data_IF_637631680726
#
_entry.id   IF_637631680726
#
_cell.length_a   1.000
_cell.length_b   1.000
_cell.length_c   1.000
_cell.angle_alpha   90.00
_cell.angle_beta   90.00
_cell.angle_gamma   90.00
#
_symmetry.space_group_name_H-M   'P 1'
#
loop_
_entity.id
_entity.type
_entity.pdbx_description
1 polymer ?
#
# COMPACT_ATOMS: atom_id res chain seq x y z
N UNK A 1 -10.88 -15.55 1.71
CA UNK A 1 -11.61 -14.82 2.63
C UNK A 1 -12.03 -13.52 1.52
N UNK A 2 -13.49 -13.53 0.87
CA UNK A 2 -14.05 -12.37 0.79
C UNK A 2 -14.96 -11.43 1.70
N UNK A 3 -14.73 -10.23 1.77
CA UNK A 3 -15.56 -9.37 2.63
C UNK A 3 -15.72 -8.06 2.11
N UNK A 4 -17.24 -7.29 1.92
CA UNK A 4 -17.64 -6.07 1.84
C UNK A 4 -18.00 -5.27 3.27
N UNK A 5 -17.51 -4.01 2.97
CA UNK A 5 -17.55 -2.92 3.87
C UNK A 5 -18.59 -1.91 3.64
N UNK A 6 -19.68 -1.41 4.29
CA UNK A 6 -20.41 0.03 3.80
C UNK A 6 -19.09 0.89 4.66
N UNK A 7 -18.56 2.20 3.70
CA UNK A 7 -17.32 2.69 3.59
C UNK A 7 -17.66 3.74 4.66
N UNK A 8 -18.82 4.49 4.70
CA UNK A 8 -19.53 5.02 5.43
C UNK A 8 -19.68 5.06 6.83
N UNK A 9 -20.13 4.44 6.92
CA UNK A 9 -20.44 3.47 8.36
C UNK A 9 -19.64 2.48 8.61
N UNK A 10 -18.81 2.14 8.54
CA UNK A 10 -17.97 1.08 8.89
C UNK A 10 -18.75 -0.28 9.06
N UNK A 11 -19.40 -0.30 8.28
CA UNK A 11 -20.20 -1.65 8.68
C UNK A 11 -20.41 -3.28 7.50
N UNK A 12 -19.82 -4.20 8.15
CA UNK A 12 -19.59 -5.16 7.15
C UNK A 12 -21.38 -5.43 6.69
N UNK A 13 -20.90 -5.50 5.46
CA UNK A 13 -22.38 -5.86 4.54
C UNK A 13 -22.31 -7.44 4.13
N UNK A 14 -21.36 -7.69 3.77
CA UNK A 14 -21.18 -9.74 3.61
C UNK A 14 -19.67 -9.99 3.41
N UNK A 15 -19.67 -10.89 3.83
CA UNK A 15 -18.41 -11.78 3.73
C UNK A 15 -18.27 -13.40 3.38
N UNK A 16 -17.33 -14.11 2.86
CA UNK A 16 -17.50 -15.90 2.42
C UNK A 16 -16.38 -15.76 2.98
N UNK A 17 -16.07 -16.88 3.17
CA UNK A 17 -14.79 -17.65 2.99
C UNK A 17 -14.66 -18.91 2.58
N UNK A 18 -13.45 -18.67 1.55
CA UNK A 18 -13.44 -19.74 1.24
C UNK A 18 -11.91 -20.88 1.42
N UNK A 19 -12.20 -21.90 0.72
CA UNK A 19 -10.82 -22.81 0.84
C UNK A 19 -9.85 -23.11 0.50
N UNK A 20 -10.12 -22.21 -0.94
CA UNK A 20 -9.09 -22.07 -1.97
C UNK A 20 -8.98 -20.08 -2.13
N UNK A 21 -7.58 -20.01 -3.44
CA UNK A 21 -7.36 -18.71 -3.22
C UNK A 21 -8.45 -17.98 -4.32
N UNK A 22 -8.89 -17.02 -3.98
CA UNK A 22 -10.07 -16.41 -4.99
C UNK A 22 -9.93 -16.08 -6.44
N UNK A 23 -10.65 -16.80 -7.43
CA UNK A 23 -11.19 -16.36 -8.47
C UNK A 23 -12.31 -15.47 -9.28
N UNK A 24 -12.17 -15.16 -10.25
CA UNK A 24 -12.73 -14.32 -11.18
C UNK A 24 -14.61 -14.85 -10.56
N UNK A 25 -14.54 -15.83 -10.95
CA UNK A 25 -16.36 -16.83 -10.30
C UNK A 25 -16.45 -16.47 -9.29
N UNK A 26 -15.78 -16.67 -8.13
CA UNK A 26 -15.72 -16.34 -6.59
C UNK A 26 -16.29 -14.80 -6.64
N UNK A 27 -15.47 -14.29 -6.86
CA UNK A 27 -15.56 -12.95 -7.02
C UNK A 27 -17.17 -12.07 -7.45
N UNK A 28 -17.55 -12.78 -9.08
CA UNK A 28 -18.31 -12.62 -9.55
C UNK A 28 -20.35 -12.68 -8.71
N UNK A 29 -19.97 -14.40 -7.90
CA UNK A 29 -20.80 -14.56 -7.41
C UNK A 29 -21.43 -13.58 -6.04
N UNK A 30 -19.92 -13.38 -5.38
CA UNK A 30 -19.48 -12.71 -4.26
C UNK A 30 -20.80 -11.27 -4.67
N UNK A 31 -20.28 -10.76 -5.61
CA UNK A 31 -20.59 -9.32 -5.94
C UNK A 31 -22.17 -9.02 -6.21
N UNK A 32 -22.61 -10.44 -7.32
CA UNK A 32 -23.80 -10.98 -7.28
C UNK A 32 -24.63 -10.78 -6.18
N UNK A 33 -24.38 -11.25 -5.54
CA UNK A 33 -25.11 -11.73 -3.60
C UNK A 33 -25.27 -10.34 -3.16
N UNK A 34 -23.83 -9.53 -2.90
CA UNK A 34 -23.68 -8.31 -2.54
C UNK A 34 -25.03 -7.74 -3.10
N UNK A 35 -25.10 -7.27 -4.57
CA UNK A 35 -25.93 -6.61 -5.20
C UNK A 35 -27.28 -6.50 -4.64
N UNK A 36 -27.91 -7.97 -4.63
CA UNK A 36 -29.02 -8.41 -4.29
C UNK A 36 -29.30 -8.22 -3.42
N UNK A 37 -28.41 -8.20 -2.26
CA UNK A 37 -28.23 -7.98 -0.81
C UNK A 37 -28.53 -6.43 -0.63
N UNK A 38 -28.20 -5.59 -1.10
CA UNK A 38 -27.82 -3.92 -0.88
C UNK A 38 -29.79 -3.69 -1.87
N UNK A 39 -30.08 -3.99 -2.57
CA UNK A 39 -31.23 -3.87 -3.80
C UNK A 39 -32.70 -4.01 -3.25
N UNK A 40 -32.53 -5.39 -2.66
CA UNK A 40 -32.94 -6.00 -1.94
C UNK A 40 -34.24 -4.98 -0.35
N UNK A 41 -32.66 -4.37 0.33
CA UNK A 41 -33.07 -3.09 0.90
C UNK A 41 -33.13 -1.88 0.60
N UNK A 42 -33.63 -1.44 -0.57
CA UNK A 42 -33.41 -0.21 -1.42
C UNK A 42 -32.34 0.54 -1.95
N UNK A 43 -31.50 -0.06 -1.28
CA UNK A 43 -29.87 0.33 -1.95
C UNK A 43 -29.15 0.08 -3.25
N UNK A 44 -28.75 1.17 -3.70
CA UNK A 44 -27.74 0.78 -4.48
C UNK A 44 -26.16 1.15 -4.72
N UNK A 45 -25.26 0.06 -5.45
CA UNK A 45 -24.26 0.45 -4.79
C UNK A 45 -23.50 1.97 -5.65
N UNK A 46 -23.25 2.87 -5.19
CA UNK A 46 -22.28 4.04 -5.89
C UNK A 46 -21.29 4.28 -6.53
N UNK A 47 -20.50 3.00 -6.03
CA UNK A 47 -18.99 2.96 -6.32
C UNK A 47 -18.53 1.67 -5.35
N UNK A 48 -16.91 1.09 -5.62
CA UNK A 48 -16.21 -0.02 -5.14
C UNK A 48 -15.00 0.68 -4.89
N UNK A 49 -13.99 0.19 -3.91
CA UNK A 49 -12.63 0.31 -3.92
C UNK A 49 -12.27 -0.80 -3.61
N UNK A 50 -11.34 -1.71 -3.93
CA UNK A 50 -10.63 -2.96 -4.15
C UNK A 50 -8.99 -2.79 -3.99
N UNK A 51 -8.44 -3.48 -3.77
CA UNK A 51 -7.25 -3.60 -3.76
C UNK A 51 -6.64 -3.66 -4.57
N UNK A 52 -6.98 -3.67 -5.91
CA UNK A 52 -5.72 -3.29 -7.15
C UNK A 52 -6.03 -4.91 -7.62
N UNK A 53 -6.54 -5.74 -7.35
CA UNK A 53 -5.94 -7.13 -7.99
C UNK A 53 -6.75 -7.39 -9.39
N UNK A 54 -6.46 -8.07 -10.48
CA UNK A 54 -6.51 -7.81 -11.59
C UNK A 54 -7.74 -8.70 -11.58
N UNK A 55 -8.60 -9.64 -10.82
CA UNK A 55 -9.22 -10.50 -10.66
C UNK A 55 -10.71 -9.74 -10.78
N UNK A 56 -10.87 -7.97 -10.14
CA UNK A 56 -12.16 -7.56 -10.03
C UNK A 56 -12.52 -6.86 -10.91
N UNK A 57 -11.75 -6.14 -12.61
CA UNK A 57 -12.48 -5.25 -12.98
C UNK A 57 -13.86 -6.02 -13.51
N UNK A 58 -13.96 -6.82 -14.45
CA UNK A 58 -14.26 -7.98 -15.04
C UNK A 58 -15.82 -8.27 -13.80
N UNK A 59 -15.42 -9.12 -12.99
CA UNK A 59 -16.94 -9.19 -12.24
C UNK A 59 -17.39 -7.93 -11.68
N UNK A 60 -16.92 -6.67 -11.07
CA UNK A 60 -17.45 -5.66 -11.14
C UNK A 60 -18.20 -5.58 -11.96
N UNK A 61 -17.78 -5.09 -13.06
CA UNK A 61 -18.35 -4.97 -14.33
C UNK A 61 -20.06 -5.65 -15.11
N UNK A 62 -19.80 -6.78 -14.73
CA UNK A 62 -20.97 -8.02 -14.62
C UNK A 62 -22.17 -8.16 -13.57
N UNK A 63 -21.60 -7.80 -12.41
CA UNK A 63 -22.60 -7.56 -11.25
C UNK A 63 -23.16 -6.57 -10.82
N UNK A 64 -22.28 -4.91 -11.01
CA UNK A 64 -22.77 -3.88 -10.41
C UNK A 64 -23.10 -3.53 -11.53
N UNK A 65 -22.54 -3.41 -12.68
CA UNK A 65 -22.69 -2.50 -14.34
C UNK A 65 -21.80 -1.16 -14.05
N UNK A 66 -21.61 -0.51 -14.63
CA UNK A 66 -21.05 0.69 -14.84
C UNK A 66 -20.86 1.69 -13.28
N UNK A 67 -20.36 1.00 -12.50
CA UNK A 67 -20.22 1.68 -10.97
C UNK A 67 -18.67 1.94 -11.30
N UNK A 68 -18.31 3.62 -10.43
CA UNK A 68 -16.84 4.33 -10.12
C UNK A 68 -16.07 2.89 -9.47
N UNK A 69 -15.05 2.57 -10.34
CA UNK A 69 -14.14 1.70 -9.30
C UNK A 69 -12.87 2.30 -9.34
N UNK A 70 -12.66 2.69 -7.62
CA UNK A 70 -11.06 2.48 -6.95
C UNK A 70 -10.44 2.01 -6.79
N UNK A 71 -9.37 1.88 -7.31
CA UNK A 71 -8.20 1.02 -6.50
C UNK A 71 -7.52 1.76 -5.46
N UNK A 72 -7.31 0.99 -4.10
CA UNK A 72 -6.88 1.48 -3.07
C UNK A 72 -5.82 2.22 -3.22
N UNK A 73 -5.52 3.16 -2.78
CA UNK A 73 -4.18 4.03 -3.10
C UNK A 73 -2.88 3.89 -1.96
N UNK A 74 -3.63 2.91 -0.67
CA UNK A 74 -2.22 2.50 0.25
C UNK A 74 -1.38 1.09 -0.37
N UNK A 75 -2.36 0.08 -1.05
CA UNK A 75 -2.10 -0.64 -1.97
C UNK A 75 -0.91 -0.33 -2.89
N UNK A 76 -1.51 0.25 -3.58
CA UNK A 76 0.01 1.22 -4.61
C UNK A 76 0.73 1.99 -4.27
N UNK A 77 0.69 2.72 -3.42
CA UNK A 77 1.95 3.72 -2.65
C UNK A 77 2.72 2.58 -2.15
N UNK A 78 2.28 1.29 -1.37
CA UNK A 78 3.01 0.48 -0.79
C UNK A 78 3.95 -0.14 -2.09
N UNK A 79 3.29 -0.99 -3.40
CA UNK A 79 4.15 -1.49 -4.35
C UNK A 79 5.12 -0.66 -5.04
N UNK A 80 4.78 0.99 -5.09
CA UNK A 80 5.73 2.15 -5.80
C UNK A 80 7.08 2.15 -4.37
N UNK A 81 6.27 1.88 -3.32
CA UNK A 81 7.37 2.22 -2.13
C UNK A 81 8.12 1.13 -1.69
N UNK A 82 7.75 -0.15 -2.35
CA UNK A 82 8.82 -1.23 -2.53
C UNK A 82 9.81 -1.10 -3.45
N UNK A 83 9.38 -0.60 -5.07
CA UNK A 83 9.99 -0.14 -6.10
C UNK A 83 11.33 0.54 -5.87
N UNK A 84 10.86 1.69 -4.89
CA UNK A 84 11.65 2.64 -5.32
C UNK A 84 13.12 2.04 -4.21
N UNK A 85 12.36 1.08 -2.46
CA UNK A 85 13.72 0.57 -1.90
C UNK A 85 14.21 -0.61 -2.77
N UNK A 86 13.88 -1.08 -4.01
CA UNK A 86 14.56 -2.06 -4.82
C UNK A 86 15.82 -1.14 -5.52
N UNK A 87 15.15 -0.16 -6.13
CA UNK A 87 16.35 0.85 -6.90
C UNK A 87 17.21 1.41 -6.01
N UNK A 88 16.51 1.89 -4.42
CA UNK A 88 17.85 2.31 -3.80
C UNK A 88 18.67 1.39 -3.02
N UNK A 89 18.68 0.27 -3.27
CA UNK A 89 19.11 -1.33 -2.99
C UNK A 89 20.23 -1.41 -3.97
N UNK A 90 20.13 -1.22 -5.14
CA UNK A 90 20.81 -0.95 -6.49
C UNK A 90 21.83 0.30 -6.48
N UNK A 91 21.63 1.01 -6.37
CA UNK A 91 22.47 2.25 -6.20
C UNK A 91 23.13 1.89 -4.98
N UNK A 92 22.56 1.42 -3.76
CA UNK A 92 23.41 1.36 -2.33
C UNK A 92 25.02 0.46 -3.33
N UNK A 93 24.55 -0.47 -3.80
CA UNK A 93 25.27 -1.87 -4.55
C UNK A 93 26.47 -1.16 -5.73
N UNK A 94 25.58 -0.34 -6.42
CA UNK A 94 27.03 0.25 -7.31
C UNK A 94 27.76 1.36 -6.87
N UNK A 95 27.53 2.32 -5.32
CA UNK A 95 28.17 3.06 -4.76
C UNK A 95 29.07 2.21 -4.02
N UNK A 96 28.65 0.96 -3.38
CA UNK A 96 29.57 0.31 -2.23
C UNK A 96 30.89 -0.43 -3.75
N UNK A 97 30.44 -0.67 -5.12
CA UNK A 97 31.37 -1.45 -5.59
C UNK A 97 32.67 -0.19 -6.03
N UNK A 98 32.33 1.15 -6.30
CA UNK A 98 33.43 2.16 -6.35
C UNK A 98 33.99 2.25 -5.00
N UNK A 99 34.06 1.59 -4.13
CA UNK A 99 35.18 1.68 -3.22
C UNK A 99 36.41 1.26 -3.51
N UNK A 100 37.49 1.94 -2.94
CA UNK A 100 38.73 1.49 -3.53
C UNK A 100 38.99 0.08 -2.92
N UNK A 101 39.77 -0.46 -3.41
CA UNK A 101 40.09 -1.85 -3.18
C UNK A 101 41.42 -1.88 -2.02
N UNK A 102 41.28 -1.61 -0.86
CA UNK A 102 42.72 -1.12 0.05
C UNK A 102 43.59 -3.20 -0.12
N UNK A 103 45.22 -3.03 0.13
CA UNK A 103 45.56 -3.76 0.19
C UNK A 103 45.58 -4.66 1.42
N UNK A 104 45.74 -6.22 0.84
CA UNK A 104 46.09 -6.67 2.24
C UNK A 104 47.20 -6.61 3.37
N UNK A 105 46.72 -7.11 4.54
CA UNK A 105 48.03 -6.87 5.18
C UNK A 105 47.59 -5.57 5.95
N UNK A 106 49.11 -5.00 6.61
CA UNK A 106 48.95 -3.85 7.79
C UNK A 106 49.00 -2.63 6.68
N UNK A 107 48.57 -1.79 6.24
CA UNK A 107 48.60 -0.33 5.66
C UNK A 107 49.97 0.11 5.55
N UNK A 108 50.50 0.36 4.57
CA UNK A 108 51.87 1.58 4.47
C UNK A 108 51.54 2.96 4.96
N UNK A 109 52.54 3.39 6.02
CA UNK A 109 51.94 4.58 6.11
C UNK A 109 52.70 5.59 5.47
N UNK A 110 52.16 5.38 3.90
CA UNK A 110 52.23 6.58 3.47
C UNK A 110 51.17 8.33 3.15
N UNK A 111 50.89 8.67 2.49
CA UNK A 111 50.39 9.70 2.44
C UNK A 111 49.20 9.14 1.22
N UNK A 112 49.66 8.70 0.21
CA UNK A 112 48.74 7.76 -0.45
C UNK A 112 48.39 7.21 0.12
N UNK A 113 48.50 6.01 0.87
CA UNK A 113 48.03 4.75 1.01
C UNK A 113 46.62 5.24 2.23
N UNK A 114 46.85 6.39 3.20
CA UNK A 114 46.40 7.03 3.81
C UNK A 114 44.61 7.73 3.61
N UNK A 115 45.33 8.85 2.26
CA UNK A 115 44.19 8.98 1.49
C UNK A 115 43.37 7.81 0.40
N UNK A 116 43.58 6.82 0.32
CA UNK A 116 43.00 5.58 -0.28
C UNK A 116 42.07 5.34 0.95
N UNK A 117 42.87 5.05 2.31
CA UNK A 117 41.76 4.19 3.03
C UNK A 117 41.23 5.42 3.82
N UNK A 118 41.18 6.43 4.18
CA UNK A 118 39.86 7.60 4.07
C UNK A 118 39.22 7.79 3.41
N UNK A 119 39.12 7.64 2.16
CA UNK A 119 38.06 7.46 1.37
C UNK A 119 37.32 6.78 0.83
N UNK A 120 38.07 4.79 1.50
CA UNK A 120 37.49 4.06 1.59
C UNK A 120 36.33 3.77 2.70
N UNK A 121 36.94 4.43 3.50
CA UNK A 121 36.12 4.49 5.04
C UNK A 121 34.76 5.39 5.13
N UNK A 122 35.18 6.58 4.18
CA UNK A 122 33.85 7.44 3.99
C UNK A 122 32.93 7.17 3.05
N UNK A 123 32.84 6.56 2.12
CA UNK A 123 32.54 5.47 1.16
C UNK A 123 31.30 4.53 1.63
N UNK A 124 32.34 3.81 2.18
CA UNK A 124 31.89 2.89 3.42
C UNK A 124 30.63 2.90 4.55
N UNK A 125 30.99 3.93 5.31
CA UNK A 125 30.10 4.60 6.36
C UNK A 125 28.84 5.75 5.13
N UNK A 126 29.11 5.93 4.30
CA UNK A 126 27.88 6.32 3.47
C UNK A 126 26.83 5.32 2.61
N UNK A 127 27.63 4.69 2.97
CA UNK A 127 26.86 3.43 1.83
C UNK A 127 25.80 2.81 3.26
N UNK A 128 26.34 2.37 4.63
CA UNK A 128 25.97 2.32 5.80
C UNK A 128 24.40 2.95 6.08
N UNK A 129 24.84 4.29 5.96
CA UNK A 129 23.84 5.60 6.40
C UNK A 129 22.73 5.47 5.39
N UNK A 130 23.09 5.30 3.95
CA UNK A 130 22.50 4.91 2.91
C UNK A 130 21.46 4.14 3.37
N UNK A 131 21.66 2.41 3.99
CA UNK A 131 21.06 1.93 4.29
C UNK A 131 19.87 1.77 5.55
N UNK A 132 20.70 2.62 6.46
CA UNK A 132 20.08 3.15 7.49
C UNK A 132 18.47 3.79 7.55
N UNK A 133 19.28 4.85 6.35
CA UNK A 133 18.04 5.82 6.70
C UNK A 133 17.44 6.18 4.99
N UNK A 134 17.47 4.46 4.30
CA UNK A 134 16.58 4.47 3.23
C UNK A 134 15.08 4.87 3.33
N UNK A 135 14.49 4.74 4.49
CA UNK A 135 12.85 4.63 4.31
C UNK A 135 12.83 6.45 4.13
N UNK A 136 13.50 7.33 4.23
CA UNK A 136 13.71 8.71 4.10
C UNK A 136 13.19 8.66 3.20
N UNK A 137 13.35 8.44 2.03
CA UNK A 137 13.44 8.58 0.30
C UNK A 137 12.01 8.08 0.13
N UNK A 138 11.30 7.94 1.16
CA UNK A 138 9.96 7.20 0.61
C UNK A 138 8.95 7.67 1.57
N UNK A 139 9.68 8.56 2.35
CA UNK A 139 8.26 8.98 3.29
C UNK A 139 7.93 10.36 3.55
N UNK A 140 6.92 10.18 3.40
CA UNK A 140 5.43 11.32 2.77
C UNK A 140 6.26 12.73 3.11
N UNK A 141 5.84 12.95 4.29
CA UNK A 141 6.43 14.30 5.12
C UNK A 141 7.58 14.39 6.29
N UNK A 142 8.96 14.31 5.58
CA UNK A 142 10.11 14.47 6.19
C UNK A 142 10.06 15.30 6.94
N UNK A 143 10.43 15.27 7.97
CA UNK A 143 10.77 16.87 9.06
C UNK A 143 11.72 17.31 8.49
N UNK A 144 12.51 18.69 8.79
CA UNK A 144 13.23 19.74 8.72
C UNK A 144 14.57 18.80 8.88
N UNK A 145 14.99 18.26 9.56
CA UNK A 145 16.12 17.33 10.26
C UNK A 145 16.17 15.90 9.28
N UNK A 146 15.31 15.49 8.71
CA UNK A 146 15.09 14.34 7.79
C UNK A 146 15.46 15.18 6.15
N UNK A 147 14.73 16.14 5.72
CA UNK A 147 15.29 16.97 4.82
C UNK A 147 17.17 17.02 4.33
N UNK A 148 17.41 18.01 5.67
CA UNK A 148 18.71 17.73 6.02
C UNK A 148 19.67 16.51 5.72
N UNK A 149 19.18 15.40 6.20
CA UNK A 149 20.01 14.12 5.77
C UNK A 149 19.81 13.30 4.41
N UNK A 150 18.68 13.78 4.01
CA UNK A 150 18.36 13.53 2.37
C UNK A 150 19.01 14.06 1.48
N UNK A 151 19.19 15.39 1.91
CA UNK A 151 20.03 16.87 0.51
C UNK A 151 21.46 15.74 1.00
N UNK A 152 22.05 15.92 2.33
CA UNK A 152 23.71 15.47 2.23
C UNK A 152 24.09 13.67 1.74
N UNK A 153 22.88 12.99 2.26
CA UNK A 153 22.89 11.68 1.35
C UNK A 153 22.87 11.48 0.10
N UNK A 154 21.97 12.95 -0.60
CA UNK A 154 21.56 13.07 -2.19
C UNK A 154 23.39 13.76 -2.87
N UNK A 155 24.45 13.91 -1.68
CA UNK A 155 24.67 14.95 -2.37
C UNK A 155 25.92 14.45 -3.61
N UNK A 156 25.79 15.14 -4.26
CA UNK A 156 26.50 14.24 -5.54
C UNK A 156 25.95 12.77 -5.92
N UNK A 157 24.91 12.85 -5.83
CA UNK A 157 24.47 11.48 -6.54
C UNK A 157 23.03 11.74 -7.36
N UNK A 158 23.23 12.13 -8.45
CA UNK A 158 21.97 12.74 -9.33
C UNK A 158 20.57 11.42 -8.83
N UNK A 159 20.73 10.68 -9.07
CA UNK A 159 20.02 9.48 -9.37
C UNK A 159 19.18 9.40 -7.59
N UNK A 160 19.69 9.54 -6.63
CA UNK A 160 18.98 9.67 -5.29
C UNK A 160 18.27 10.57 -5.14
N UNK A 161 18.98 11.42 -5.68
CA UNK A 161 17.84 13.50 -5.77
C UNK A 161 16.54 12.96 -6.47
N UNK A 162 16.64 12.10 -8.11
CA UNK A 162 15.82 11.44 -8.83
C UNK A 162 14.83 10.91 -7.94
N UNK A 163 14.84 9.99 -7.46
CA UNK A 163 14.25 9.10 -6.94
C UNK A 163 13.44 9.57 -5.44
N UNK A 164 13.82 10.39 -4.89
CA UNK A 164 13.29 11.45 -3.92
C UNK A 164 12.21 12.55 -4.81
N UNK A 165 12.71 13.17 -5.75
CA UNK A 165 11.54 14.19 -6.22
C UNK A 165 10.51 13.21 -7.21
N UNK A 166 10.73 11.97 -7.49
CA UNK A 166 9.67 11.29 -8.07
C UNK A 166 8.75 10.74 -7.11
N UNK A 167 9.32 10.33 -5.82
CA UNK A 167 8.19 9.75 -4.86
C UNK A 167 7.48 11.17 -4.34
N UNK A 168 8.08 12.16 -4.28
CA UNK A 168 7.51 13.30 -4.09
C UNK A 168 6.30 13.87 -5.26
N UNK A 169 6.62 14.16 -6.48
CA UNK A 169 5.59 13.69 -7.27
C UNK A 169 4.61 12.82 -7.12
N UNK A 170 4.99 11.94 -7.09
CA UNK A 170 3.57 10.62 -6.55
C UNK A 170 3.06 11.18 -5.35
N UNK A 171 3.29 11.62 -4.96
CA UNK A 171 2.30 12.05 -3.30
C UNK A 171 1.33 13.27 -3.98
N UNK A 172 1.95 14.08 -4.50
CA UNK A 172 1.17 15.15 -5.21
C UNK A 172 -0.15 14.90 -5.91
N UNK A 173 0.39 13.39 -6.60
CA UNK A 173 -1.15 13.07 -7.32
C UNK A 173 -2.00 12.77 -6.74
N UNK A 174 -2.52 12.29 -5.05
CA UNK A 174 -2.97 11.48 -4.50
C UNK A 174 -3.54 13.18 -3.49
N UNK A 175 -3.21 14.15 -3.57
CA UNK A 175 -3.23 15.18 -2.72
C UNK A 175 -5.40 15.63 -3.37
N UNK A 176 -5.97 15.49 -2.27
CA UNK A 176 -7.31 15.95 -2.37
C UNK A 176 -8.12 17.35 -2.69
N UNK A 177 -7.12 18.13 -2.64
CA UNK A 177 -6.70 19.59 -3.34
C UNK A 177 -6.61 19.48 -5.28
N UNK A 178 -6.35 18.40 -5.31
CA UNK A 178 -6.39 18.19 -6.81
C UNK A 178 -7.87 17.57 -7.63
N UNK A 179 -8.34 17.82 -8.96
CA UNK A 179 -9.13 17.50 -9.55
C UNK A 179 -8.37 15.92 -10.66
N UNK A 180 -9.21 15.03 -10.38
CA UNK A 180 -8.39 13.69 -11.64
C UNK A 180 -8.21 14.34 -13.05
N UNK A 181 -8.60 14.70 -13.46
CA UNK A 181 -7.49 15.72 -14.40
C UNK A 181 -6.48 16.20 -14.48
N UNK A 182 -6.98 16.79 -13.66
CA UNK A 182 -5.23 17.99 -13.08
C UNK A 182 -3.95 16.29 -12.65
N UNK A 183 -4.64 15.52 -11.95
CA UNK A 183 -4.05 14.61 -11.13
C UNK A 183 -3.43 13.68 -12.34
N UNK A 184 -4.38 13.26 -13.47
CA UNK A 184 -3.98 12.27 -14.48
C UNK A 184 -2.98 13.35 -15.73
N UNK A 185 -3.02 14.84 -15.97
CA UNK A 185 -1.75 15.43 -16.31
C UNK A 185 -0.89 15.51 -15.84
N UNK A 186 -0.69 15.34 -14.43
CA UNK A 186 0.51 14.76 -13.48
C UNK A 186 1.32 13.64 -13.56
N UNK A 187 0.32 12.79 -13.58
CA UNK A 187 0.90 11.57 -14.46
C UNK A 187 1.51 11.31 -15.40
N UNK A 188 0.72 12.07 -16.51
CA UNK A 188 1.27 11.83 -17.69
C UNK A 188 2.90 12.89 -17.57
N UNK A 189 3.12 13.35 -17.20
CA UNK A 189 4.34 13.92 -16.90
C UNK A 189 5.57 13.50 -15.97
N UNK A 190 5.07 13.08 -15.25
CA UNK A 190 5.76 12.21 -14.20
C UNK A 190 6.04 10.89 -15.06
N UNK A 191 5.41 10.13 -15.78
CA UNK A 191 5.56 8.82 -17.07
C UNK A 191 6.96 9.45 -17.58
N UNK A 192 6.61 11.06 -18.44
CA UNK A 192 7.06 10.83 -19.43
C UNK A 192 8.99 11.43 -18.66
N UNK A 193 8.56 12.10 -17.32
CA UNK A 193 10.41 12.40 -16.38
C UNK A 193 10.92 10.95 -15.95
N UNK A 194 10.40 9.88 -15.41
CA UNK A 194 10.72 8.61 -15.37
C UNK A 194 11.72 7.90 -16.55
N UNK A 195 10.85 8.26 -17.71
CA UNK A 195 11.47 7.74 -19.15
C UNK A 195 12.84 8.02 -19.65
N UNK A 196 13.10 9.59 -18.53
CA UNK A 196 14.48 10.11 -18.79
C UNK A 196 15.42 9.23 -17.92
N UNK A 197 15.06 8.75 -16.73
CA UNK A 197 16.16 8.11 -15.55
C UNK A 197 16.46 6.33 -15.85
N UNK A 198 16.19 6.21 -17.45
CA UNK A 198 16.44 4.83 -17.58
C UNK A 198 17.49 3.54 -16.72
N UNK A 199 18.65 4.46 -16.20
CA UNK A 199 19.07 3.87 -15.01
C UNK A 199 18.38 3.44 -13.69
N UNK A 200 17.12 4.01 -13.90
CA UNK A 200 16.40 3.21 -12.27
C UNK A 200 15.89 1.82 -12.96
N UNK A 201 15.74 2.01 -13.97
CA UNK A 201 15.58 0.25 -14.40
C UNK A 201 13.27 -0.46 -14.73
N UNK A 202 13.14 -1.56 -14.56
CA UNK A 202 11.59 -1.50 -14.83
C UNK A 202 11.40 -1.89 -13.83
N UNK A 203 11.88 -1.21 -12.69
CA UNK A 203 11.07 -1.27 -11.26
C UNK A 203 10.22 0.38 -11.19
N UNK A 204 9.99 0.78 -11.64
CA UNK A 204 9.23 2.28 -11.70
C UNK A 204 8.16 1.87 -13.31
N UNK A 205 8.66 0.29 -13.59
CA UNK A 205 7.20 0.01 -14.48
C UNK A 205 5.46 0.27 -14.11
N UNK A 206 5.62 0.10 -12.83
CA UNK A 206 4.15 0.44 -11.77
C UNK A 206 3.87 1.65 -12.31
N UNK A 207 4.70 2.77 -12.21
CA UNK A 207 3.85 3.92 -12.66
C UNK A 207 3.04 3.81 -13.93
N UNK A 208 2.96 3.23 -15.29
CA UNK A 208 2.81 2.62 -16.41
C UNK A 208 1.46 2.23 -16.38
N UNK A 209 1.04 1.23 -14.37
CA UNK A 209 -0.15 0.64 -14.46
C UNK A 209 -1.08 1.35 -14.28
N UNK A 210 -2.42 0.36 -15.49
CA UNK A 210 -3.71 1.54 -15.19
C UNK A 210 -4.14 1.73 -13.60
N UNK A 211 -4.12 0.91 -12.99
CA UNK A 211 -4.06 0.55 -11.42
C UNK A 211 -4.48 2.12 -10.89
N UNK A 212 -2.67 2.70 -11.22
CA UNK A 212 -2.81 4.00 -10.72
C UNK A 212 -3.82 4.99 -11.29
N UNK A 213 -4.50 5.18 -12.31
CA UNK A 213 -5.79 6.09 -12.90
C UNK A 213 -6.44 5.79 -11.81
N UNK A 214 -6.98 4.36 -11.91
CA UNK A 214 -8.17 4.10 -11.06
C UNK A 214 -7.97 4.25 -9.73
N UNK A 215 -6.53 4.53 -9.58
CA UNK A 215 -6.49 5.09 -7.70
C UNK A 215 -6.75 6.21 -7.14
N UNK A 216 -7.23 7.20 -8.74
CA UNK A 216 -7.22 8.55 -8.56
C UNK A 216 -8.92 8.77 -8.78
N UNK A 217 -9.89 8.28 -9.19
CA UNK A 217 -11.11 8.51 -8.90
C UNK A 217 -11.81 8.94 -7.97
N UNK A 218 -11.15 8.44 -6.82
CA UNK A 218 -11.25 8.98 -5.18
C UNK A 218 -11.67 11.14 -5.60
N UNK A 219 -10.63 11.50 -6.11
CA UNK A 219 -10.40 12.82 -6.29
C UNK A 219 -11.62 13.62 -6.78
N UNK A 220 -12.45 13.30 -7.12
CA UNK A 220 -13.72 14.03 -7.93
C UNK A 220 -14.49 13.25 -7.04
N UNK A 221 -15.03 12.33 -6.31
CA UNK A 221 -15.92 11.97 -5.77
C UNK A 221 -15.96 11.35 -3.95
N UNK A 222 -16.37 12.23 -3.40
CA UNK A 222 -16.38 12.53 -1.81
C UNK A 222 -16.63 11.16 -1.16
N UNK A 223 -17.45 10.32 -1.85
CA UNK A 223 -18.27 9.62 -1.08
C UNK A 223 -17.42 8.27 -1.22
N UNK A 224 -16.37 8.50 -1.81
CA UNK A 224 -15.30 7.27 -2.57
C UNK A 224 -13.98 6.87 -1.31
N UNK A 225 -13.81 5.97 -0.94
CA UNK A 225 -12.93 6.13 0.18
C UNK A 225 -11.88 5.61 -0.71
N UNK A 226 -10.54 6.73 -0.32
CA UNK A 226 -9.21 6.59 -1.12
C UNK A 226 -8.66 4.93 -0.83
N UNK A 227 -9.24 4.44 0.33
CA UNK A 227 -8.07 3.22 0.69
C UNK A 227 -9.28 2.26 0.59
N UNK A 228 -9.02 0.84 1.07
CA UNK A 228 -9.97 -0.68 1.65
C UNK A 228 -9.55 -0.57 3.13
N UNK A 229 -9.04 0.33 3.98
CA UNK A 229 -8.92 0.35 5.48
C UNK A 229 -9.86 -0.17 6.31
N UNK A 230 -11.53 0.18 5.68
CA UNK A 230 -12.25 -0.44 6.62
C UNK A 230 -12.37 -2.08 6.72
N UNK A 231 -12.07 -2.75 4.99
CA UNK A 231 -12.19 -4.27 5.21
C UNK A 231 -11.04 -4.27 5.85
N UNK A 232 -9.64 -3.67 5.46
CA UNK A 232 -8.00 -3.99 6.16
C UNK A 232 -8.10 -4.56 7.67
N UNK A 233 -8.92 -3.44 8.43
CA UNK A 233 -9.14 -3.78 9.76
C UNK A 233 -10.09 -4.19 10.25
N UNK A 234 -11.19 -5.24 9.42
CA UNK A 234 -12.09 -5.94 9.99
C UNK A 234 -10.74 -7.18 9.75
N UNK A 235 -10.86 -7.40 8.32
CA UNK A 235 -9.75 -8.98 8.45
C UNK A 235 -8.46 -8.83 9.13
N UNK A 236 -7.81 -7.90 9.26
CA UNK A 236 -7.11 -8.20 10.57
C UNK A 236 -7.31 -9.04 11.80
N UNK A 237 -8.42 -8.57 12.35
CA UNK A 237 -9.20 -8.89 13.70
C UNK A 237 -9.15 -10.59 12.77
N UNK A 238 -9.83 -11.05 12.05
CA UNK A 238 -9.66 -12.42 11.85
C UNK A 238 -8.48 -13.32 11.90
N UNK A 239 -7.43 -12.49 11.26
CA UNK A 239 -6.07 -13.11 10.99
C UNK A 239 -5.37 -12.97 12.27
N UNK A 240 -5.78 -12.20 13.48
CA UNK A 240 -5.41 -12.31 14.47
C UNK A 240 -5.82 -13.98 15.21
N UNK A 241 -7.39 -13.73 15.08
CA UNK A 241 -7.69 -14.82 15.74
C UNK A 241 -7.15 -16.18 15.43
N UNK A 242 -6.70 -16.40 13.90
CA UNK A 242 -5.52 -17.63 13.40
C UNK A 242 -4.88 -17.64 14.01
N UNK A 243 -3.98 -16.45 14.12
CA UNK A 243 -2.88 -16.63 15.10
C UNK A 243 -1.81 -16.92 16.07
N UNK A 244 -3.61 -16.68 16.75
CA UNK A 244 -2.81 -17.08 18.30
C UNK A 244 -3.51 -18.25 18.55
N UNK A 245 -3.07 -18.87 20.17
CA UNK A 245 -3.38 -20.55 20.70
C UNK A 245 -4.80 -20.67 20.28
N UNK A 246 -5.56 -20.32 20.23
CA UNK A 246 -7.00 -20.74 19.68
C UNK A 246 -7.03 -20.68 18.64
N UNK A 247 -5.68 -21.16 17.74
CA UNK A 247 -6.19 -21.49 15.94
C UNK A 247 -7.22 -22.49 15.48
N UNK A 248 -7.69 -21.33 14.90
CA UNK A 248 -8.79 -21.65 14.35
C UNK A 248 -8.73 -22.65 12.76
N UNK A 249 -8.95 -24.06 12.56
CA UNK A 249 -8.05 -24.83 11.82
C UNK A 249 -9.45 -25.02 11.14
N UNK A 250 -10.30 -25.16 10.96
CA UNK A 250 -11.26 -25.29 10.01
C UNK A 250 -12.03 -24.38 9.71
N UNK A 251 -12.67 -23.96 8.20
CA UNK A 251 -14.08 -23.69 7.75
C UNK A 251 -15.05 -23.03 8.12
N UNK A 252 -15.77 -24.16 9.03
CA UNK A 252 -16.71 -23.80 9.68
C UNK A 252 -16.50 -23.45 10.98
N UNK A 253 -15.68 -23.42 11.89
CA UNK A 253 -15.66 -22.75 13.00
C UNK A 253 -14.94 -21.84 12.71
N UNK A 254 -14.28 -21.34 11.17
CA UNK A 254 -14.36 -19.52 10.90
C UNK A 254 -15.43 -19.15 10.49
N UNK A 255 -16.46 -19.57 9.73
CA UNK A 255 -17.62 -18.91 9.16
C UNK A 255 -18.47 -18.49 10.95
N UNK A 256 -18.88 -19.75 11.49
CA UNK A 256 -19.56 -19.37 12.68
C UNK A 256 -18.78 -18.17 13.66
N UNK A 257 -17.25 -17.95 13.98
CA UNK A 257 -16.73 -16.84 14.89
C UNK A 257 -16.66 -15.63 13.69
N UNK A 258 -16.95 -15.74 12.39
CA UNK A 258 -17.34 -14.62 11.85
C UNK A 258 -18.92 -14.11 11.57
N UNK A 259 -19.98 -14.97 11.56
CA UNK A 259 -21.43 -14.89 12.04
C UNK A 259 -21.49 -14.00 13.22
N UNK A 260 -20.99 -15.01 13.96
CA UNK A 260 -21.14 -13.98 15.47
C UNK A 260 -20.60 -12.96 15.25
N UNK A 261 -19.46 -12.53 14.70
CA UNK A 261 -18.87 -11.20 14.50
C UNK A 261 -19.86 -10.09 13.86
N UNK A 262 -20.17 -10.52 13.01
CA UNK A 262 -21.08 -10.23 11.93
C UNK A 262 -22.21 -9.68 12.95
N UNK A 263 -22.89 -10.33 13.70
CA UNK A 263 -24.15 -10.29 14.23
C UNK A 263 -23.88 -9.45 15.69
N UNK A 264 -23.09 -9.16 16.00
CA UNK A 264 -22.49 -8.13 17.30
C UNK A 264 -22.25 -7.10 16.43
N UNK A 265 -21.54 -6.44 15.61
CA UNK A 265 -21.56 -5.49 14.90
C UNK A 265 -22.52 -4.80 14.45
N UNK A 266 -23.75 -5.86 14.32
CA UNK A 266 -24.93 -5.20 13.45
C UNK A 266 -26.07 -5.08 14.91
N UNK A 267 -25.55 -5.45 16.05
CA UNK A 267 -26.39 -5.47 17.71
C UNK A 267 -26.14 -4.44 18.67
N UNK A 268 -24.75 -4.05 18.20
CA UNK A 268 -23.95 -3.23 19.46
C UNK A 268 -23.36 -1.68 18.55
N UNK A 269 -23.38 -0.78 18.74
CA UNK A 269 -22.76 0.83 17.87
C UNK A 269 -21.77 1.33 18.27
N UNK A 270 -21.10 0.18 19.58
CA UNK A 270 -19.65 0.67 19.99
C UNK A 270 -19.44 -0.57 21.03
N UNK A 271 -18.22 -0.57 21.83
CA UNK A 271 -16.90 -0.97 22.64
C UNK A 271 -18.28 -1.20 24.21
N UNK A 272 -19.11 0.26 24.50
CA UNK A 272 -19.81 -0.46 25.84
C UNK A 272 -21.60 -0.50 25.15
N UNK A 273 -21.82 -0.72 24.30
CA UNK A 273 -22.83 -1.15 23.44
C UNK A 273 -22.61 -2.87 23.62
N UNK A 274 -21.84 -3.05 22.98
CA UNK A 274 -20.94 -4.76 22.85
C UNK A 274 -21.18 -5.24 24.09
N UNK A 275 -20.21 -4.45 25.13
CA UNK A 275 -20.02 -5.13 26.88
C UNK A 275 -21.61 -5.48 26.95
N UNK A 276 -22.21 -4.09 27.11
CA UNK A 276 -23.94 -4.38 27.54
C UNK A 276 -24.38 -5.65 26.34
N UNK A 277 -24.66 -5.69 25.62
CA UNK A 277 -24.98 -6.88 25.10
C UNK A 277 -24.36 -8.41 25.37
N UNK A 278 -23.59 -7.82 25.30
CA UNK A 278 -22.51 -9.60 26.04
C UNK A 278 -22.84 -9.55 27.73
N UNK A 279 -23.04 -8.50 28.27
CA UNK A 279 -23.61 -8.71 29.77
C UNK A 279 -25.58 -9.34 29.82
N UNK A 280 -26.03 -8.36 29.02
CA UNK A 280 -27.67 -9.02 29.15
C UNK A 280 -28.11 -10.38 28.42
N UNK A 281 -26.25 -10.80 27.60
CA UNK A 281 -26.93 -12.06 26.87
C UNK A 281 -26.50 -13.58 28.03
N UNK A 282 -25.57 -12.53 29.40
CA UNK A 282 -25.26 -13.63 30.16
C UNK A 282 -26.18 -13.85 31.26
N UNK A 283 -26.94 -13.51 31.38
CA UNK A 283 -28.15 -13.29 32.57
C UNK A 283 -29.13 -14.42 32.27
N UNK A 284 -29.49 -15.32 33.26
CA UNK A 284 -30.14 -16.28 32.51
C UNK A 284 -31.48 -16.26 33.02
#
# INVERSE_FOLDING_TARGET
MLSAVDAPRQRRLLYEVLDHDPTREDILWFLARLNEAITARGGVVLGITTDGSPLYPLPIALALGPVPHQVCQFHLLKELTQAVLRVLARLRKRLAAQAPKLPRGRPKNTPVARRLQRRAQALQQRVGELFEQRHLFVRHYPTARERATLARLARGQPQLRAVRALMEEVYRLFDRRCRTDTALAKLSQLRRHVRHYRSLGKSLDKLHSPNLEKALTFLDDKLLPATSNAVERGNRRHRKMQKTIYRVRTQSTLEGRLALDLQRERQAEGRSATREALHTARRP
#
